data_IF_672357347552
#
_entry.id   IF_672357347552
#
_cell.length_a   1.000
_cell.length_b   1.000
_cell.length_c   1.000
_cell.angle_alpha   90.00
_cell.angle_beta   90.00
_cell.angle_gamma   90.00
#
_symmetry.space_group_name_H-M   'P 1'
#
loop_
_entity.id
_entity.type
_entity.pdbx_description
1 polymer ?
#
# COMPACT_ATOMS: atom_id res chain seq x y z
N UNK A 1 19.27 8.22 9.43
CA UNK A 1 18.18 8.51 8.99
C UNK A 1 17.51 7.42 8.22
N UNK A 2 16.51 6.88 8.45
CA UNK A 2 16.01 5.39 7.15
C UNK A 2 14.62 6.22 6.55
N UNK A 3 14.65 5.77 5.17
CA UNK A 3 13.71 6.05 3.79
C UNK A 3 12.96 4.71 3.89
N UNK A 4 11.49 5.13 4.66
CA UNK A 4 10.47 3.99 4.48
C UNK A 4 9.78 4.51 3.70
N UNK A 5 9.56 3.25 2.68
CA UNK A 5 8.55 3.87 1.18
C UNK A 5 7.49 3.18 0.96
N UNK A 6 6.27 3.34 1.45
CA UNK A 6 4.99 2.79 0.52
C UNK A 6 4.59 3.14 -0.85
N UNK A 7 5.43 2.16 -1.81
CA UNK A 7 6.01 2.61 -2.76
C UNK A 7 4.15 1.97 -3.72
N UNK A 8 3.18 1.08 -3.06
CA UNK A 8 2.10 0.87 -2.78
C UNK A 8 1.63 0.57 -4.37
N UNK A 9 0.68 -0.67 -4.52
CA UNK A 9 -0.32 -0.50 -5.42
C UNK A 9 -1.51 0.04 -5.66
N UNK A 10 -2.15 0.50 -6.54
CA UNK A 10 -3.33 1.36 -7.21
C UNK A 10 -4.54 0.78 -6.08
N UNK A 11 -5.21 1.38 -5.94
CA UNK A 11 -7.03 1.57 -5.58
C UNK A 11 -6.47 0.43 -4.01
N UNK A 12 -5.27 0.97 -2.91
CA UNK A 12 -5.14 0.00 -1.86
C UNK A 12 -5.24 0.92 -0.56
N UNK A 13 -5.64 2.22 -1.11
CA UNK A 13 -6.19 2.98 -0.02
C UNK A 13 -4.48 3.76 0.74
N UNK A 14 -3.22 3.42 0.14
CA UNK A 14 -2.35 4.55 0.49
C UNK A 14 -2.15 5.88 0.31
N UNK A 15 -3.32 6.23 0.08
CA UNK A 15 -3.40 7.94 -0.01
C UNK A 15 -4.26 7.90 1.55
N UNK A 16 -4.73 7.01 2.01
CA UNK A 16 -5.53 6.76 2.84
C UNK A 16 -4.40 7.07 4.28
N UNK A 17 -3.42 5.93 3.98
CA UNK A 17 -2.57 5.71 4.94
C UNK A 17 -1.16 6.75 5.32
N UNK A 18 -1.35 7.22 4.29
CA UNK A 18 -0.18 8.84 4.51
C UNK A 18 -1.36 9.96 5.44
N UNK A 19 -2.66 10.58 5.02
CA UNK A 19 -3.08 10.57 5.84
C UNK A 19 -3.66 10.62 7.20
N UNK A 20 -3.78 9.14 7.30
CA UNK A 20 -3.87 8.76 9.00
C UNK A 20 -2.50 9.01 9.53
N UNK A 21 -1.11 8.64 9.06
CA UNK A 21 0.00 9.37 9.57
C UNK A 21 -0.20 10.14 10.20
N UNK A 22 -0.31 11.56 9.26
CA UNK A 22 -0.22 12.74 9.41
C UNK A 22 -1.22 13.01 10.49
N UNK A 23 -2.13 12.55 10.94
CA UNK A 23 -3.30 12.91 12.20
C UNK A 23 -2.71 12.68 12.85
N UNK A 24 -0.81 11.38 13.24
CA UNK A 24 -0.20 11.25 14.60
C UNK A 24 1.17 12.23 14.38
N UNK A 25 1.48 13.31 13.36
CA UNK A 25 2.40 14.16 13.22
C UNK A 25 3.15 14.63 14.50
N UNK A 26 2.50 14.86 15.46
CA UNK A 26 3.10 15.55 17.01
C UNK A 26 4.05 14.05 17.09
N UNK A 27 2.98 12.63 17.86
CA UNK A 27 3.99 11.70 18.47
C UNK A 27 4.78 11.51 17.78
N UNK A 28 4.36 10.81 16.30
CA UNK A 28 5.49 10.90 15.31
C UNK A 28 7.01 11.38 15.44
N UNK A 29 7.02 12.74 15.39
CA UNK A 29 7.76 13.49 15.62
C UNK A 29 8.63 13.22 16.87
N UNK A 30 7.73 13.15 17.97
CA UNK A 30 8.56 12.58 19.35
C UNK A 30 9.18 11.45 19.25
N UNK A 31 9.37 10.61 18.56
CA UNK A 31 9.62 9.39 17.96
C UNK A 31 11.01 9.41 16.82
N UNK A 32 10.91 10.41 16.48
CA UNK A 32 12.14 10.92 15.27
C UNK A 32 11.84 10.54 14.05
N UNK A 33 10.34 10.67 13.66
CA UNK A 33 9.26 10.14 12.53
C UNK A 33 8.71 11.40 11.93
N UNK A 34 9.01 11.48 10.41
CA UNK A 34 8.57 12.78 9.59
C UNK A 34 7.60 12.10 8.80
N UNK A 35 6.48 12.61 8.87
CA UNK A 35 5.50 12.07 7.39
C UNK A 35 5.27 13.42 6.83
N UNK A 36 5.77 13.65 5.82
CA UNK A 36 5.93 14.98 5.45
C UNK A 36 4.13 14.84 4.31
N UNK A 37 3.66 16.00 3.51
CA UNK A 37 2.42 16.03 3.09
C UNK A 37 2.99 15.46 1.83
N UNK A 38 2.17 15.01 0.90
CA UNK A 38 2.56 13.99 -0.03
C UNK A 38 2.89 14.98 -1.32
N UNK A 39 1.76 16.72 -1.76
CA UNK A 39 1.77 17.45 -2.21
C UNK A 39 3.64 18.57 -2.28
N UNK A 40 4.40 18.30 -1.05
CA UNK A 40 6.02 18.60 -1.64
C UNK A 40 6.94 17.15 -2.32
N UNK A 41 6.25 16.40 -2.35
CA UNK A 41 7.26 15.27 -2.87
C UNK A 41 6.60 14.18 -4.02
N UNK A 42 5.21 14.35 -4.63
CA UNK A 42 4.68 14.04 -5.68
C UNK A 42 5.45 14.16 -6.92
N UNK A 43 5.70 15.44 -7.09
CA UNK A 43 6.55 15.96 -8.42
C UNK A 43 8.19 15.77 -8.42
N UNK A 44 8.79 16.02 -7.55
CA UNK A 44 10.02 15.90 -7.34
C UNK A 44 10.78 14.67 -7.02
N UNK A 45 10.49 13.66 -6.38
CA UNK A 45 10.58 12.11 -6.42
C UNK A 45 10.63 11.64 -7.89
N UNK A 46 9.49 11.50 -8.36
CA UNK A 46 9.74 11.32 -9.86
C UNK A 46 10.61 11.66 -10.90
N UNK A 47 10.89 13.35 -10.66
CA UNK A 47 11.98 13.87 -11.33
C UNK A 47 13.39 13.52 -10.92
N UNK A 48 13.70 12.85 -10.07
CA UNK A 48 14.64 12.81 -8.78
C UNK A 48 15.03 10.93 -8.87
N UNK A 49 14.02 10.43 -9.61
CA UNK A 49 13.98 8.77 -9.71
C UNK A 49 14.24 8.85 -11.33
N UNK A 50 13.92 10.07 -11.63
CA UNK A 50 14.47 10.03 -13.44
C UNK A 50 15.74 10.01 -13.76
N UNK A 51 16.18 10.90 -12.87
CA UNK A 51 18.20 11.35 -12.96
C UNK A 51 18.79 9.88 -12.35
N UNK A 52 17.95 9.38 -11.23
CA UNK A 52 18.82 8.25 -10.84
C UNK A 52 18.58 6.90 -11.58
N UNK A 53 18.52 6.66 -13.06
CA UNK A 53 18.02 6.12 -13.41
C UNK A 53 19.11 4.99 -13.77
N UNK A 54 20.14 5.06 -14.23
CA UNK A 54 21.53 4.35 -14.37
C UNK A 54 22.37 4.01 -13.12
N UNK A 55 22.30 5.31 -12.57
CA UNK A 55 23.71 5.54 -11.62
C UNK A 55 23.21 6.01 -10.22
N UNK A 56 23.30 5.73 -9.07
CA UNK A 56 22.78 6.28 -7.75
C UNK A 56 23.18 8.49 -7.98
N UNK A 57 22.33 8.64 -7.04
CA UNK A 57 21.94 9.93 -7.25
C UNK A 57 23.34 10.15 -6.02
N UNK A 58 24.43 11.03 -6.35
CA UNK A 58 25.16 12.02 -5.49
C UNK A 58 24.82 12.60 -4.59
N UNK A 59 25.65 12.41 -3.22
CA UNK A 59 24.92 12.86 -1.84
C UNK A 59 24.59 14.24 -1.83
N UNK A 60 25.45 15.23 -2.58
CA UNK A 60 24.33 16.32 -2.53
C UNK A 60 23.51 16.38 -3.19
N UNK A 61 23.01 16.12 -4.55
CA UNK A 61 21.41 15.44 -5.21
C UNK A 61 20.93 14.93 -3.53
N UNK A 62 21.08 14.04 -3.28
CA UNK A 62 19.97 13.53 -2.33
C UNK A 62 19.84 14.07 -1.19
N UNK A 63 20.64 14.91 -0.38
CA UNK A 63 20.32 15.78 0.70
C UNK A 63 19.70 16.88 0.12
N UNK A 64 20.09 17.61 -1.23
CA UNK A 64 18.93 18.54 -1.68
C UNK A 64 17.71 18.21 -1.98
N UNK A 65 17.47 17.00 -2.30
CA UNK A 65 15.64 16.11 -2.10
C UNK A 65 15.35 15.94 -1.08
N UNK A 66 15.89 15.79 0.33
CA UNK A 66 15.82 15.18 1.36
C UNK A 66 15.55 16.83 2.00
N UNK A 67 16.33 17.96 1.89
CA UNK A 67 15.96 19.57 2.21
C UNK A 67 14.28 19.82 2.19
N UNK A 68 14.47 19.58 0.45
CA UNK A 68 13.08 20.22 -0.65
C UNK A 68 11.92 19.47 -0.06
N UNK A 69 11.60 17.99 0.73
CA UNK A 69 11.30 17.69 1.66
C UNK A 69 10.54 17.74 3.19
N UNK A 70 11.78 18.07 3.65
CA UNK A 70 11.65 17.86 4.95
C UNK A 70 11.80 19.64 5.25
N UNK A 71 12.58 20.62 4.61
CA UNK A 71 12.87 21.48 5.23
C UNK A 71 14.10 21.37 6.03
N UNK A 72 13.89 22.36 6.93
CA UNK A 72 15.24 22.70 8.43
C UNK A 72 14.97 21.36 9.25
N UNK A 73 14.11 20.27 9.10
CA UNK A 73 14.21 19.40 10.25
C UNK A 73 14.76 18.73 9.89
N UNK A 74 15.49 17.87 10.59
CA UNK A 74 16.24 16.28 10.25
C UNK A 74 15.43 15.38 10.84
N UNK A 75 14.46 14.28 10.58
CA UNK A 75 14.09 13.45 10.97
C UNK A 75 15.10 11.73 11.01
N UNK A 76 14.56 11.64 11.92
CA UNK A 76 15.40 10.20 12.01
C UNK A 76 14.81 8.95 11.27
N UNK A 77 13.38 9.21 11.25
CA UNK A 77 12.82 8.10 10.01
C UNK A 77 12.26 9.26 8.82
N UNK A 78 12.32 9.40 7.31
CA UNK A 78 11.17 9.75 6.56
C UNK A 78 10.73 8.92 5.91
N UNK A 79 9.04 8.93 5.96
CA UNK A 79 7.74 8.53 5.48
C UNK A 79 7.57 8.92 4.54
N UNK A 80 7.87 8.24 3.13
CA UNK A 80 6.88 8.62 2.05
C UNK A 80 5.92 7.58 1.68
N UNK A 81 5.53 7.68 0.87
CA UNK A 81 3.95 7.56 0.18
C UNK A 81 3.42 7.91 -1.41
N UNK A 82 3.24 7.17 -2.30
CA UNK A 82 3.05 7.92 -3.68
C UNK A 82 2.51 6.86 -4.51
N UNK A 83 1.20 6.59 -4.60
CA UNK A 83 0.58 5.87 -5.28
C UNK A 83 0.72 5.47 -6.71
N UNK A 84 1.89 6.47 -7.82
CA UNK A 84 2.31 6.39 -8.87
C UNK A 84 3.77 6.07 -9.30
N UNK A 85 4.19 5.91 -7.37
CA UNK A 85 5.74 5.88 -7.60
C UNK A 85 6.61 4.71 -8.55
N UNK A 86 5.88 3.53 -9.09
CA UNK A 86 6.12 2.82 -9.82
C UNK A 86 4.95 2.70 -11.37
N UNK A 87 4.09 3.34 -11.11
CA UNK A 87 3.85 3.70 -12.44
C UNK A 87 2.55 4.41 -12.52
N UNK A 88 1.53 5.25 -13.47
CA UNK A 88 0.02 5.21 -13.49
C UNK A 88 -0.82 4.44 -13.50
N UNK A 89 -1.60 4.29 -13.53
CA UNK A 89 -2.81 3.03 -13.68
C UNK A 89 -3.06 2.76 -14.82
N UNK A 90 -3.03 3.61 -16.25
CA UNK A 90 -2.70 3.42 -17.46
C UNK A 90 -1.81 1.82 -17.39
N UNK A 91 -0.83 2.06 -16.96
CA UNK A 91 0.58 1.38 -17.29
C UNK A 91 0.35 0.37 -16.47
N UNK A 92 -0.35 -0.58 -15.36
CA UNK A 92 -0.46 -1.47 -15.07
C UNK A 92 -0.27 -2.57 -15.63
N UNK A 93 -0.47 -2.57 -17.16
CA UNK A 93 -0.87 -3.64 -17.75
C UNK A 93 0.17 -3.61 -18.86
N UNK A 94 1.19 -2.49 -18.70
CA UNK A 94 2.29 -2.22 -19.72
C UNK A 94 2.83 -3.38 -20.56
N UNK A 95 2.32 -3.58 -21.93
CA UNK A 95 2.80 -4.84 -22.70
C UNK A 95 2.48 -6.14 -21.97
N UNK A 96 1.32 -6.11 -21.35
CA UNK A 96 0.47 -7.45 -21.60
C UNK A 96 1.59 -8.23 -20.31
N UNK A 97 1.87 -7.20 -19.42
CA UNK A 97 2.73 -7.51 -18.15
C UNK A 97 2.28 -6.79 -17.09
N UNK A 98 1.37 -7.62 -16.10
CA UNK A 98 1.15 -6.49 -14.40
C UNK A 98 2.03 -5.92 -14.15
N UNK A 99 2.21 -4.72 -13.66
CA UNK A 99 3.10 -3.91 -13.11
C UNK A 99 4.67 -3.85 -13.43
N UNK A 100 4.71 -4.13 -14.72
CA UNK A 100 6.05 -4.71 -15.43
C UNK A 100 7.51 -3.58 -14.83
N UNK A 101 6.80 -2.06 -14.88
CA UNK A 101 7.81 -0.83 -14.26
C UNK A 101 8.46 -1.13 -13.02
N UNK A 102 8.23 -2.32 -12.36
CA UNK A 102 8.60 -2.05 -10.86
C UNK A 102 9.75 -3.16 -11.03
N UNK A 103 10.35 -3.89 -11.90
CA UNK A 103 11.65 -4.14 -12.58
C UNK A 103 12.80 -3.26 -12.02
N UNK A 104 12.37 -2.23 -13.14
CA UNK A 104 13.31 -0.92 -12.82
C UNK A 104 12.96 0.44 -11.94
N UNK A 105 11.76 0.49 -11.86
CA UNK A 105 11.53 1.77 -10.75
C UNK A 105 12.00 1.61 -9.30
N UNK A 106 11.77 0.18 -8.79
CA UNK A 106 12.00 0.07 -7.69
C UNK A 106 13.16 0.49 -7.23
N UNK A 107 14.34 0.24 -8.73
CA UNK A 107 15.99 0.53 -8.63
C UNK A 107 15.80 2.11 -8.48
N UNK A 108 15.55 2.45 -9.81
CA UNK A 108 15.59 4.16 -9.92
C UNK A 108 15.18 5.29 -8.15
N UNK A 109 14.30 3.94 -6.79
CA UNK A 109 13.94 4.68 -6.06
C UNK A 109 14.54 4.41 -5.08
N UNK A 110 15.65 3.56 -5.70
CA UNK A 110 16.88 3.03 -4.36
C UNK A 110 17.86 3.76 -4.70
N UNK A 111 18.19 3.97 -5.95
CA UNK A 111 19.12 4.97 -6.20
C UNK A 111 19.09 6.33 -5.78
N UNK A 112 18.03 7.08 -5.47
CA UNK A 112 17.86 8.10 -5.18
C UNK A 112 17.85 8.33 -3.65
N UNK A 113 18.12 7.92 -2.89
CA UNK A 113 18.76 7.70 -1.55
C UNK A 113 19.71 6.63 -1.78
N UNK A 114 20.64 6.71 -2.43
CA UNK A 114 21.69 5.44 -2.30
C UNK A 114 22.71 5.57 -0.96
N UNK A 115 22.80 6.39 -0.28
CA UNK A 115 23.56 6.91 0.78
C UNK A 115 22.77 6.52 2.59
N UNK A 116 21.55 6.56 1.98
CA UNK A 116 20.57 6.14 3.10
C UNK A 116 19.83 4.89 3.22
N UNK A 117 19.87 4.16 4.55
CA UNK A 117 18.79 2.58 4.86
C UNK A 117 17.64 2.80 4.02
N UNK A 118 16.96 1.83 3.23
CA UNK A 118 15.97 1.79 3.17
C UNK A 118 14.80 0.86 3.10
N UNK A 119 13.24 0.74 3.34
CA UNK A 119 12.86 -0.03 3.32
C UNK A 119 11.32 0.08 2.02
N UNK A 120 10.50 -1.06 1.93
CA UNK A 120 9.84 -0.94 1.16
C UNK A 120 8.32 -1.68 1.78
N UNK A 121 7.08 -0.83 1.60
CA UNK A 121 5.90 -1.29 1.97
C UNK A 121 4.82 -1.74 0.89
N UNK A 122 4.19 -2.67 0.65
CA UNK A 122 3.52 -2.52 -0.44
C UNK A 122 1.92 -3.47 0.00
N UNK A 123 1.02 -2.90 -0.03
CA UNK A 123 -0.11 -3.68 0.11
C UNK A 123 -0.72 -4.30 -1.34
N UNK A 124 -1.28 -5.86 -1.28
CA UNK A 124 -1.64 -6.09 -2.58
C UNK A 124 -3.02 -6.83 -2.43
N UNK A 125 -3.62 -7.00 -3.57
CA UNK A 125 -5.02 -6.91 -3.25
C UNK A 125 -5.60 -7.83 -4.52
N UNK A 126 -6.74 -8.49 -3.88
CA UNK A 126 -7.18 -9.82 -4.69
C UNK A 126 -7.58 -8.99 -6.52
N UNK A 127 -6.59 -9.78 -7.42
CA UNK A 127 -6.64 -9.47 -8.94
C UNK A 127 -8.24 -8.86 -8.80
N UNK A 128 -9.39 -10.21 -8.82
CA UNK A 128 -10.79 -9.85 -8.88
C UNK A 128 -11.21 -8.66 -8.48
N UNK A 129 -10.79 -7.65 -7.25
CA UNK A 129 -11.82 -6.68 -7.28
C UNK A 129 -10.78 -5.44 -7.40
N UNK A 130 -9.52 -6.01 -7.71
CA UNK A 130 -7.98 -4.63 -8.15
C UNK A 130 -8.44 -4.21 -9.54
N UNK A 131 -8.58 -5.52 -10.43
CA UNK A 131 -8.91 -5.39 -11.51
C UNK A 131 -9.98 -4.30 -11.68
N UNK A 132 -10.87 -4.77 -12.11
CA UNK A 132 -12.32 -3.90 -11.89
C UNK A 132 -12.18 -2.75 -11.41
N UNK A 133 -12.14 -2.49 -10.08
CA UNK A 133 -11.58 -1.04 -9.72
C UNK A 133 -10.41 0.32 -10.10
N UNK A 134 -9.57 -0.36 -10.95
CA UNK A 134 -8.73 -0.12 -11.57
C UNK A 134 -9.35 0.53 -13.18
N UNK A 135 -10.36 -0.75 -13.87
CA UNK A 135 -10.46 0.00 -14.88
C UNK A 135 -11.56 1.00 -14.49
N UNK A 136 -12.46 0.74 -13.53
CA UNK A 136 -13.89 1.82 -13.98
C UNK A 136 -13.15 3.11 -13.32
N UNK A 137 -11.86 3.26 -12.48
CA UNK A 137 -11.41 4.21 -12.36
C UNK A 137 -11.17 5.11 -14.14
N UNK A 138 -10.43 4.01 -15.21
CA UNK A 138 -9.82 4.56 -16.25
C UNK A 138 -10.83 4.88 -17.30
N UNK A 139 -12.04 4.39 -17.03
CA UNK A 139 -13.18 4.02 -17.95
C UNK A 139 -13.60 5.34 -18.96
N UNK A 140 -12.86 6.20 -18.72
CA UNK A 140 -13.35 7.87 -19.11
C UNK A 140 -11.83 8.09 -20.25
N UNK A 141 -11.19 7.51 -20.45
CA UNK A 141 -9.49 7.54 -21.04
C UNK A 141 -9.22 7.14 -21.70
N UNK A 142 -9.38 5.25 -20.88
CA UNK A 142 -9.22 4.27 -21.20
C UNK A 142 -9.98 2.65 -21.19
N UNK A 143 -10.73 2.31 -22.79
CA UNK A 143 -11.77 1.48 -22.55
C UNK A 143 -10.37 0.14 -21.86
N UNK A 144 -11.91 -0.72 -21.46
CA UNK A 144 -11.23 -2.31 -20.50
C UNK A 144 -10.33 -2.38 -21.38
N UNK A 145 -10.64 -3.40 -22.74
CA UNK A 145 -9.63 -4.05 -23.74
C UNK A 145 -8.37 -3.02 -24.02
N UNK A 146 -8.22 -1.88 -24.00
CA UNK A 146 -7.18 -1.14 -24.36
C UNK A 146 -6.21 -1.83 -22.64
N UNK A 147 -6.89 -1.15 -21.61
CA UNK A 147 -5.60 -1.12 -20.44
C UNK A 147 -5.51 -2.57 -19.82
N UNK A 148 -6.16 -4.20 -20.27
CA UNK A 148 -5.28 -5.44 -20.07
C UNK A 148 -5.08 -5.74 -21.12
N UNK A 149 -5.49 -5.05 -22.12
CA UNK A 149 -4.37 -5.51 -23.74
C UNK A 149 -4.35 -7.20 -23.92
N UNK A 150 -3.65 -7.45 -24.34
CA UNK A 150 -3.57 -9.15 -24.29
C UNK A 150 -3.25 -10.19 -22.84
N UNK A 151 -3.08 -9.18 -22.56
CA UNK A 151 -3.02 -10.20 -20.53
C UNK A 151 -3.70 -11.25 -20.67
N UNK A 152 -3.66 -12.69 -20.49
CA UNK A 152 -4.28 -13.59 -19.65
C UNK A 152 -4.59 -12.88 -18.17
N UNK A 153 -5.58 -12.74 -17.60
CA UNK A 153 -5.93 -12.39 -16.35
C UNK A 153 -5.85 -13.43 -15.29
N UNK A 154 -5.52 -14.29 -15.84
CA UNK A 154 -5.02 -15.64 -14.83
C UNK A 154 -3.88 -15.66 -14.90
N UNK A 155 -2.80 -14.95 -14.85
CA UNK A 155 -1.68 -15.10 -15.19
C UNK A 155 -1.08 -13.87 -14.39
N UNK A 156 -2.18 -12.94 -13.71
CA UNK A 156 -1.73 -11.97 -12.68
C UNK A 156 -1.38 -12.25 -11.54
N UNK A 157 -0.14 -12.48 -11.01
CA UNK A 157 0.24 -13.21 -9.61
C UNK A 157 0.98 -11.60 -9.13
N UNK A 158 0.73 -11.43 -7.71
CA UNK A 158 1.59 -10.82 -7.30
C UNK A 158 3.05 -10.79 -6.60
N UNK A 159 3.29 -12.65 -6.34
CA UNK A 159 4.45 -12.90 -6.23
C UNK A 159 5.64 -12.65 -7.58
N UNK A 160 5.22 -12.65 -8.73
CA UNK A 160 5.81 -11.83 -9.65
C UNK A 160 6.34 -10.84 -9.60
N UNK A 161 5.53 -9.68 -8.90
CA UNK A 161 5.63 -8.11 -8.89
C UNK A 161 6.65 -8.10 -7.63
N UNK A 162 5.91 -8.96 -7.01
CA UNK A 162 7.24 -9.03 -5.26
C UNK A 162 8.87 -9.66 -5.53
N UNK A 163 8.71 -11.10 -6.19
CA UNK A 163 10.47 -11.36 -6.79
C UNK A 163 10.54 -9.90 -7.62
N UNK A 164 10.36 -9.41 -8.99
CA UNK A 164 10.90 -8.38 -9.41
C UNK A 164 11.74 -7.45 -8.07
N UNK A 165 10.76 -6.95 -7.56
CA UNK A 165 11.41 -5.90 -6.21
C UNK A 165 12.29 -6.73 -5.71
N UNK A 166 12.47 -7.68 -5.25
CA UNK A 166 13.53 -8.83 -4.64
C UNK A 166 14.62 -8.51 -5.16
N UNK A 167 14.49 -8.75 -6.51
CA UNK A 167 15.51 -8.99 -7.39
C UNK A 167 16.36 -7.75 -7.12
N UNK A 168 15.82 -6.85 -7.95
CA UNK A 168 15.80 -5.80 -8.59
C UNK A 168 16.71 -4.66 -7.00
N UNK A 169 16.03 -5.05 -5.81
CA UNK A 169 16.70 -4.62 -4.53
C UNK A 169 16.78 -5.61 -3.35
N UNK A 170 17.61 -6.16 -3.78
CA UNK A 170 17.51 -7.46 -2.38
C UNK A 170 18.05 -6.67 -0.99
N UNK A 171 18.61 -5.70 -0.95
CA UNK A 171 19.21 -4.85 -0.32
C UNK A 171 18.26 -4.06 0.58
N UNK A 172 16.87 -4.00 0.23
CA UNK A 172 15.80 -3.13 0.59
C UNK A 172 14.84 -4.55 1.62
N UNK A 173 14.70 -3.84 2.92
CA UNK A 173 13.56 -5.44 3.27
C UNK A 173 12.34 -4.87 2.69
N UNK A 174 11.37 -5.83 2.38
CA UNK A 174 10.58 -5.71 1.57
C UNK A 174 9.12 -6.21 2.87
N UNK A 175 8.25 -5.17 3.33
CA UNK A 175 6.99 -6.01 4.11
C UNK A 175 5.67 -5.44 2.84
N UNK A 176 5.35 -6.78 3.35
CA UNK A 176 3.59 -6.57 2.30
C UNK A 176 2.49 -7.13 3.31
N UNK A 177 1.20 -6.64 2.62
CA UNK A 177 -0.20 -7.58 3.40
C UNK A 177 -1.31 -7.38 2.23
N UNK A 178 -2.05 -8.51 2.90
CA UNK A 178 -3.18 -8.46 1.88
C UNK A 178 -4.27 -7.07 2.14
N UNK A 179 -4.87 -6.38 1.04
CA UNK A 179 -5.30 -5.05 1.08
C UNK A 179 -6.96 -5.80 1.95
N UNK A 180 -7.77 -7.02 1.69
CA UNK A 180 -8.83 -7.33 2.22
C UNK A 180 -8.89 -7.56 4.20
N UNK A 181 -7.22 -7.26 4.30
CA UNK A 181 -7.04 -7.94 5.83
C UNK A 181 -7.01 -6.45 6.36
N UNK A 182 -6.58 -5.24 5.68
CA UNK A 182 -6.37 -3.86 5.91
C UNK A 182 -7.49 -3.44 6.99
N UNK A 183 -8.87 -3.63 7.10
CA UNK A 183 -9.26 -3.07 8.36
C UNK A 183 -9.26 -3.97 9.50
N UNK A 184 -8.28 -4.48 9.53
CA UNK A 184 -7.83 -5.45 11.07
C UNK A 184 -6.57 -5.06 11.08
N UNK A 185 -5.80 -4.54 10.03
CA UNK A 185 -4.48 -4.72 9.86
C UNK A 185 -4.02 -2.73 10.13
N UNK A 186 -4.44 -2.34 10.12
CA UNK A 186 -4.43 -0.90 10.11
C UNK A 186 -3.52 -0.33 11.12
N UNK A 187 -3.45 -0.26 12.51
CA UNK A 187 -2.62 -0.20 13.35
C UNK A 187 -1.42 -0.53 13.02
N UNK A 188 -1.56 -2.21 12.73
CA UNK A 188 0.29 -2.52 12.18
C UNK A 188 0.40 -2.31 10.96
N UNK A 189 -0.07 -2.26 10.31
CA UNK A 189 -0.15 -1.10 8.61
C UNK A 189 1.34 0.43 8.84
N UNK A 190 0.32 1.19 9.58
CA UNK A 190 0.61 2.07 10.08
C UNK A 190 1.74 2.40 11.06
N UNK A 191 2.27 0.95 12.09
CA UNK A 191 3.49 1.19 12.73
C UNK A 191 4.45 0.75 12.10
N UNK A 192 3.84 -0.56 10.90
CA UNK A 192 5.16 -0.87 10.30
C UNK A 192 6.00 0.11 9.52
N UNK A 193 5.02 1.23 8.20
CA UNK A 193 5.65 1.94 7.77
C UNK A 193 6.39 3.22 8.69
N UNK A 194 5.90 3.59 9.61
CA UNK A 194 6.72 4.64 10.99
C UNK A 194 7.63 3.75 11.40
N UNK A 195 7.30 3.00 11.59
CA UNK A 195 8.90 2.16 12.27
C UNK A 195 8.81 2.42 13.89
N UNK A 196 7.87 2.16 14.27
CA UNK A 196 7.48 2.43 15.74
C UNK A 196 6.72 1.23 16.15
N UNK A 197 7.08 1.26 17.93
CA UNK A 197 6.39 0.00 18.52
C UNK A 197 4.90 -0.03 18.45
N UNK A 198 4.83 -1.14 18.62
CA UNK A 198 2.92 -1.67 18.88
C UNK A 198 2.22 -0.51 19.86
N UNK A 199 3.04 -0.25 20.53
CA UNK A 199 2.22 0.20 22.04
C UNK A 199 2.07 1.63 21.92
N UNK A 200 2.38 2.04 20.56
CA UNK A 200 2.32 3.96 20.87
C UNK A 200 1.47 3.79 20.08
N UNK A 201 0.04 5.14 20.71
CA UNK A 201 -0.89 5.54 20.87
C UNK A 201 -1.50 6.00 19.67
N UNK A 202 -1.41 5.54 18.66
CA UNK A 202 -2.25 6.04 17.34
C UNK A 202 -3.30 6.45 17.25
N UNK A 203 -3.95 8.16 16.80
CA UNK A 203 -5.34 8.18 16.25
C UNK A 203 -5.21 7.84 14.70
N UNK A 204 -7.01 7.16 14.44
CA UNK A 204 -7.04 6.88 13.26
C UNK A 204 -6.92 5.53 12.81
N UNK A 205 -6.99 4.43 13.89
CA UNK A 205 -6.80 3.25 13.83
C UNK A 205 -8.06 2.33 13.22
N UNK A 206 -9.10 3.38 13.05
CA UNK A 206 -10.26 3.15 12.29
C UNK A 206 -10.42 3.80 11.19
N UNK A 207 -9.75 4.62 10.45
CA UNK A 207 -10.35 5.14 9.01
C UNK A 207 -10.56 4.67 7.85
N UNK A 208 -10.39 3.41 7.88
CA UNK A 208 -10.23 2.25 6.57
C UNK A 208 -11.74 1.72 7.02
N UNK A 209 -11.94 1.03 8.45
CA UNK A 209 -12.90 0.68 8.75
C UNK A 209 -14.55 2.34 8.45
N UNK A 210 -13.73 3.06 8.76
CA UNK A 210 -14.74 4.26 8.10
C UNK A 210 -15.19 4.50 7.00
N UNK A 211 -14.26 3.88 5.98
CA UNK A 211 -14.79 4.06 5.04
C UNK A 211 -15.76 2.82 3.63
N UNK A 212 -15.55 1.59 5.23
CA UNK A 212 -16.59 0.04 4.30
C UNK A 212 -17.13 -0.08 5.65
N UNK A 213 -17.91 0.56 6.04
CA UNK A 213 -18.80 0.22 7.69
C UNK A 213 -19.98 2.12 7.51
N UNK A 214 -21.07 1.19 7.87
CA UNK A 214 -22.11 2.07 8.09
C UNK A 214 -21.96 3.03 9.43
N UNK A 215 -22.49 4.54 9.08
CA UNK A 215 -21.88 5.58 10.05
C UNK A 215 -22.30 4.79 11.88
N UNK A 216 -23.61 4.36 11.61
CA UNK A 216 -24.27 3.62 12.95
C UNK A 216 -23.67 2.55 13.35
N UNK A 217 -22.58 1.64 12.73
CA UNK A 217 -22.35 1.07 12.93
C UNK A 217 -20.86 1.06 13.73
N UNK A 218 -20.07 2.11 13.36
CA UNK A 218 -18.79 3.19 13.94
C UNK A 218 -19.48 4.02 15.10
N UNK A 219 -20.46 3.99 15.09
CA UNK A 219 -20.74 4.52 16.39
C UNK A 219 -21.38 3.15 17.26
N UNK A 220 -21.67 2.72 17.04
CA UNK A 220 -21.43 1.21 18.22
C UNK A 220 -20.24 0.90 18.26
N UNK A 221 -19.69 0.35 17.39
CA UNK A 221 -18.21 -0.02 17.59
C UNK A 221 -17.10 0.68 18.72
N UNK A 222 -17.49 1.88 18.47
CA UNK A 222 -16.71 3.04 19.24
C UNK A 222 -17.16 2.73 20.66
N UNK A 223 -18.39 2.88 20.86
CA UNK A 223 -18.98 2.79 22.10
C UNK A 223 -18.62 1.48 22.86
N UNK A 224 -18.81 0.33 21.77
CA UNK A 224 -18.49 -1.53 22.41
C UNK A 224 -17.01 -0.90 22.91
N UNK A 225 -16.36 -0.41 22.27
CA UNK A 225 -14.34 -0.71 22.97
C UNK A 225 -14.21 -0.14 23.74
N UNK A 226 -15.21 1.24 23.86
CA UNK A 226 -14.97 2.22 25.23
C UNK A 226 -15.24 1.47 26.26
N UNK A 227 -16.47 0.47 26.51
CA UNK A 227 -17.64 -0.28 27.52
C UNK A 227 -16.40 -1.11 28.17
N UNK A 228 -15.97 -1.83 26.90
CA UNK A 228 -15.30 -3.23 26.71
C UNK A 228 -14.15 -2.96 26.45
N UNK A 229 -13.08 -2.81 26.49
CA UNK A 229 -11.84 -2.33 25.92
C UNK A 229 -11.14 -4.26 26.04
N UNK A 230 -10.78 -4.34 24.92
CA UNK A 230 -9.94 -5.44 24.38
C UNK A 230 -8.85 -5.68 25.05
N UNK A 231 -8.64 -6.80 26.05
CA UNK A 231 -7.27 -7.34 26.45
C UNK A 231 -6.39 -7.63 25.41
N UNK A 232 -6.39 -8.15 24.34
CA UNK A 232 -5.15 -8.01 23.62
C UNK A 232 -5.58 -7.90 22.07
N UNK A 233 -5.05 -7.59 21.36
CA UNK A 233 -5.08 -7.38 19.21
C UNK A 233 -6.00 -8.67 19.27
N UNK A 234 -5.86 -9.67 19.34
CA UNK A 234 -6.53 -10.89 19.07
C UNK A 234 -8.11 -10.70 19.06
N UNK A 235 -8.40 -10.53 19.93
CA UNK A 235 -9.68 -10.17 20.73
C UNK A 235 -10.10 -8.47 19.89
N UNK A 236 -9.53 -7.83 19.84
CA UNK A 236 -10.06 -6.68 18.96
C UNK A 236 -10.26 -6.93 18.14
N UNK A 237 -9.51 -8.01 16.89
CA UNK A 237 -9.72 -8.51 15.84
C UNK A 237 -11.19 -8.87 15.66
N UNK A 238 -11.28 -10.02 16.60
CA UNK A 238 -12.68 -10.10 16.83
C UNK A 238 -14.02 -9.73 16.55
N UNK A 239 -13.88 -8.75 18.13
CA UNK A 239 -14.97 -7.54 17.76
C UNK A 239 -14.97 -6.83 16.24
N UNK A 240 -13.87 -6.32 16.11
CA UNK A 240 -13.76 -5.78 14.48
C UNK A 240 -14.60 -6.21 13.46
N UNK A 241 -14.47 -7.66 13.49
CA UNK A 241 -14.75 -8.55 12.14
C UNK A 241 -16.56 -8.73 12.41
N UNK A 242 -16.61 -9.34 13.97
CA UNK A 242 -18.22 -9.03 14.15
C UNK A 242 -19.07 -8.25 13.81
N UNK A 243 -18.53 -6.51 14.10
CA UNK A 243 -18.96 -5.49 13.41
C UNK A 243 -18.72 -5.74 12.13
N UNK A 244 -18.15 -5.96 10.85
CA UNK A 244 -17.73 -5.94 9.71
C UNK A 244 -18.86 -6.47 9.65
N UNK A 245 -19.55 -7.29 9.79
CA UNK A 245 -20.13 -8.99 9.31
C UNK A 245 -21.72 -8.23 9.50
N UNK A 246 -21.72 -7.33 10.10
CA UNK A 246 -23.10 -6.76 10.54
C UNK A 246 -23.41 -5.44 9.86
N UNK A 247 -22.47 -4.44 9.55
CA UNK A 247 -22.29 -3.37 9.78
C UNK A 247 -21.59 -2.58 8.28
N UNK A 248 -21.26 -3.48 7.61
CA UNK A 248 -20.43 -3.37 6.14
C UNK A 248 -21.58 -2.68 5.61
N UNK A 249 -20.95 -1.50 4.39
CA UNK A 249 -21.39 -1.16 3.15
C UNK A 249 -21.66 -2.20 2.13
N UNK A 250 -23.21 -2.74 1.65
CA UNK A 250 -23.11 -3.87 0.99
C UNK A 250 -22.25 -3.18 -0.91
N UNK A 251 -22.35 -1.94 -1.32
CA UNK A 251 -21.57 -1.64 -1.70
C UNK A 251 -20.49 -1.41 -1.67
N UNK A 252 -19.82 -1.55 -0.92
CA UNK A 252 -18.04 -1.83 -0.32
C UNK A 252 -17.96 -2.95 -0.33
N UNK A 253 -18.83 -3.99 -0.56
CA UNK A 253 -18.16 -5.59 -0.60
C UNK A 253 -18.86 -6.41 -1.56
N UNK A 254 -19.64 -5.71 -2.64
CA UNK A 254 -20.36 -6.17 -3.47
C UNK A 254 -20.26 -5.43 -4.70
N UNK A 255 -19.55 -5.25 -5.49
CA UNK A 255 -19.28 -4.33 -6.60
C UNK A 255 -19.69 -5.30 -7.97
N UNK A 256 -20.61 -4.66 -8.35
CA UNK A 256 -21.08 -5.60 -9.77
C UNK A 256 -20.37 -5.29 -10.72
N UNK A 257 -19.14 -6.13 -11.34
CA UNK A 257 -18.22 -6.19 -12.06
C UNK A 257 -19.18 -6.51 -13.83
N UNK A 258 -19.20 -5.20 -14.43
CA UNK A 258 -20.11 -5.12 -15.69
C UNK A 258 -18.79 -4.76 -16.77
N UNK A 259 -17.40 -5.66 -16.46
CA UNK A 259 -16.91 -6.04 -17.70
C UNK A 259 -16.93 -7.00 -18.80
N UNK A 260 -16.38 -6.67 -19.75
CA UNK A 260 -15.86 -7.94 -20.49
C UNK A 260 -15.51 -9.02 -20.58
N UNK A 261 -16.38 -10.19 -20.59
CA UNK A 261 -15.30 -11.62 -20.14
C UNK A 261 -15.30 -11.86 -18.95
N UNK A 262 -15.90 -10.80 -17.71
CA UNK A 262 -16.05 -11.47 -16.73
C UNK A 262 -16.94 -12.09 -16.23
N UNK A 263 -17.46 -13.22 -15.41
CA UNK A 263 -18.02 -14.42 -15.31
C UNK A 263 -17.33 -14.75 -13.78
N UNK A 264 -18.55 -14.85 -13.17
CA UNK A 264 -18.20 -15.62 -11.55
C UNK A 264 -16.97 -16.83 -11.57
N UNK A 265 -17.33 -17.63 -12.61
CA UNK A 265 -16.50 -18.86 -12.39
C UNK A 265 -15.04 -17.72 -12.59
N UNK A 266 -14.57 -16.78 -13.60
CA UNK A 266 -13.27 -16.03 -13.57
C UNK A 266 -12.95 -15.64 -12.16
N UNK A 267 -14.08 -14.69 -11.56
CA UNK A 267 -14.02 -14.31 -10.06
C UNK A 267 -13.44 -15.10 -9.62
N UNK A 268 -13.97 -16.31 -9.20
CA UNK A 268 -13.60 -17.34 -8.06
C UNK A 268 -12.45 -18.00 -8.53
N UNK A 269 -11.88 -18.17 -9.97
CA UNK A 269 -10.57 -18.62 -10.34
C UNK A 269 -9.80 -17.68 -9.63
N UNK A 270 -9.62 -16.27 -10.30
CA UNK A 270 -8.72 -15.06 -9.88
C UNK A 270 -8.75 -14.95 -8.21
N UNK A 271 -9.82 -15.33 -7.32
CA UNK A 271 -9.65 -15.55 -5.77
C UNK A 271 -9.16 -16.54 -5.30
N UNK A 272 -9.03 -17.52 -6.09
CA UNK A 272 -8.44 -18.85 -5.73
C UNK A 272 -6.58 -18.98 -5.92
N UNK A 273 -6.12 -18.41 -7.08
CA UNK A 273 -4.90 -17.89 -7.27
C UNK A 273 -4.26 -17.02 -6.45
N UNK A 274 -5.10 -15.75 -6.15
CA UNK A 274 -4.77 -15.09 -5.21
C UNK A 274 -4.54 -15.79 -4.03
N UNK A 275 -5.02 -16.73 -3.08
CA UNK A 275 -4.94 -17.00 -2.05
C UNK A 275 -4.06 -17.59 -2.46
N UNK A 276 -3.30 -18.99 -3.10
CA UNK A 276 -2.32 -19.21 -3.41
C UNK A 276 -1.19 -18.57 -3.16
N UNK A 277 -1.25 -17.48 -4.38
CA UNK A 277 0.13 -16.68 -3.92
C UNK A 277 0.49 -15.61 -2.89
N UNK A 278 -0.39 -15.54 -1.90
CA UNK A 278 -0.58 -14.96 -0.91
C UNK A 278 0.19 -16.08 -0.02
N UNK A 279 0.70 -17.18 0.03
CA UNK A 279 0.77 -18.32 0.57
C UNK A 279 2.31 -18.31 0.21
N UNK A 280 2.74 -18.16 -1.12
CA UNK A 280 3.87 -18.13 -2.27
C UNK A 280 4.79 -16.70 -1.56
N UNK A 281 4.11 -15.40 -1.54
CA UNK A 281 4.73 -14.56 -1.02
C UNK A 281 5.04 -14.81 0.13
N UNK A 282 4.12 -15.52 1.10
CA UNK A 282 4.84 -15.72 2.83
C UNK A 282 5.83 -16.29 2.91
N UNK A 283 6.41 -16.92 2.00
CA UNK A 283 7.22 -18.18 1.84
C UNK A 283 8.59 -17.62 1.46
N UNK A 284 8.75 -16.40 1.02
CA UNK A 284 9.47 -15.50 0.20
C UNK A 284 10.57 -15.39 0.86
N UNK A 285 12.06 -15.30 0.93
CA UNK A 285 12.76 -14.97 1.35
C UNK A 285 12.83 -13.57 1.32
N UNK A 286 13.36 -12.82 2.26
CA UNK A 286 13.39 -11.18 2.47
C UNK A 286 12.02 -11.01 2.56
N UNK A 287 10.99 -11.43 2.50
CA UNK A 287 10.04 -10.68 2.63
C UNK A 287 9.21 -10.65 3.74
N UNK A 288 8.35 -9.73 4.62
CA UNK A 288 7.63 -9.62 5.64
C UNK A 288 6.36 -9.44 5.36
N UNK A 289 5.63 -10.85 5.69
CA UNK A 289 3.80 -10.53 5.62
C UNK A 289 3.61 -10.27 6.96
N UNK A 290 2.79 -9.31 6.98
CA UNK A 290 2.08 -8.74 8.09
C UNK A 290 0.22 -9.20 7.57
N UNK A 291 0.05 -10.27 8.56
CA UNK A 291 -1.23 -11.21 9.07
C UNK A 291 -2.09 -10.65 10.17
N UNK A 292 -3.32 -11.13 10.13
CA UNK A 292 -4.49 -10.69 11.12
C UNK A 292 -4.47 -11.50 12.36
#
# INVERSE_FOLDING_TARGET
>A
MIISVHIGAHFTNGSLLMRSLQKNKAVLKEQGVMVPSTLRYRDLLPAAMKEAKFVPAPRAAQDRLIDAITGPDRPERLVLGYENTICIPDLIFERDRFYRRVEFKSKWLRNTFADYPMEFHLSLRNPASFIPAAANALARRTPYEEFVGNTDLRSVYWSDVVADIRTSCPDVPLTVWAFEDTPMLWPAAMQAVAGVSADLRMVGGFDILSQIMRNEGMMRLRTYLKTHTPANETQRRRILAAFLDKYALEDAMEEEIDLPGWTDELVAELTTNYEEDLEEIEAMPGVQMLLP
#
